data_IF_491333707286
#
_entry.id   IF_491333707286
#
_cell.length_a   1.000
_cell.length_b   1.000
_cell.length_c   1.000
_cell.angle_alpha   90.00
_cell.angle_beta   90.00
_cell.angle_gamma   90.00
#
_symmetry.space_group_name_H-M   'P 1'
#
loop_
_entity.id
_entity.type
_entity.pdbx_description
1 polymer ?
#
# COMPACT_ATOMS: atom_id res chain seq x y z
N UNK A 1 -25.35 -3.07 9.11
CA UNK A 1 -24.09 -2.73 8.76
C UNK A 1 -22.95 -2.54 9.71
N UNK A 2 -22.47 -3.49 9.75
CA UNK A 2 -21.18 -3.46 10.62
C UNK A 2 -19.97 -2.75 9.95
N UNK A 3 -19.66 -2.25 10.87
CA UNK A 3 -18.34 -0.90 10.77
C UNK A 3 -17.38 -2.10 10.65
N UNK A 4 -16.53 -1.66 9.76
CA UNK A 4 -15.19 -2.32 9.56
C UNK A 4 -14.10 -1.86 10.68
N UNK A 5 -13.80 -2.60 12.07
CA UNK A 5 -13.79 -2.67 12.82
C UNK A 5 -12.27 -3.34 12.55
N UNK A 6 -12.11 -3.71 11.39
CA UNK A 6 -10.62 -4.36 10.61
C UNK A 6 -9.84 -3.48 11.59
N UNK A 7 -9.01 -3.58 12.55
CA UNK A 7 -8.06 -3.31 13.41
C UNK A 7 -6.45 -4.35 13.08
N UNK A 8 -7.18 -5.46 12.32
CA UNK A 8 -6.17 -6.27 11.75
C UNK A 8 -6.29 -6.55 10.40
N UNK A 9 -4.45 -6.36 9.92
CA UNK A 9 -4.39 -6.46 8.43
C UNK A 9 -5.22 -8.21 8.29
N UNK A 10 -5.97 -7.87 6.78
CA UNK A 10 -6.23 -9.43 5.77
C UNK A 10 -4.92 -10.51 6.41
N UNK A 11 -5.18 -11.84 6.26
CA UNK A 11 -4.35 -12.64 7.24
C UNK A 11 -2.55 -12.27 6.32
N UNK A 12 -2.80 -11.86 5.05
CA UNK A 12 -2.00 -11.88 3.53
C UNK A 12 -1.02 -10.86 3.85
N UNK A 13 -1.06 -9.49 4.36
CA UNK A 13 -0.60 -8.30 4.65
C UNK A 13 0.63 -8.74 5.45
N UNK A 14 1.68 -7.92 4.68
CA UNK A 14 2.94 -7.71 5.33
C UNK A 14 3.16 -6.47 5.99
N UNK A 15 3.47 -5.86 7.01
CA UNK A 15 4.23 -4.92 7.95
C UNK A 15 5.46 -4.37 6.98
N UNK A 16 5.18 -2.92 6.33
CA UNK A 16 6.42 -2.02 6.27
C UNK A 16 6.77 -1.05 6.76
N UNK A 17 7.64 -0.57 6.33
CA UNK A 17 8.49 0.80 7.28
C UNK A 17 7.13 1.81 6.43
N UNK A 18 7.64 2.82 7.37
CA UNK A 18 6.89 4.55 6.79
C UNK A 18 7.86 4.91 5.62
N UNK A 19 8.90 4.99 5.47
CA UNK A 19 9.72 5.33 4.08
C UNK A 19 9.11 4.23 3.16
N UNK A 20 8.67 2.85 3.21
CA UNK A 20 8.14 2.52 2.23
C UNK A 20 6.92 2.11 1.73
N UNK A 21 5.95 2.59 2.98
CA UNK A 21 5.30 3.47 2.69
C UNK A 21 4.73 4.75 1.10
N UNK A 22 5.59 5.40 2.25
CA UNK A 22 5.75 6.98 1.51
C UNK A 22 6.36 6.58 -0.13
N UNK A 23 7.47 5.56 -0.84
CA UNK A 23 7.68 5.35 -1.77
C UNK A 23 6.10 4.67 -2.45
N UNK A 24 5.55 3.63 -1.94
CA UNK A 24 4.54 3.03 -2.52
C UNK A 24 3.45 4.35 -3.01
N UNK A 25 3.63 5.04 -1.95
CA UNK A 25 2.37 6.13 -2.66
C UNK A 25 2.40 6.96 -3.29
N UNK A 26 4.17 7.31 -3.53
CA UNK A 26 4.68 8.14 -4.76
C UNK A 26 4.32 7.30 -6.07
N UNK A 27 4.81 6.25 -5.81
CA UNK A 27 4.51 5.35 -6.98
C UNK A 27 3.03 5.26 -7.46
N UNK A 28 2.49 5.15 -6.76
CA UNK A 28 0.87 4.90 -6.90
C UNK A 28 0.14 6.32 -7.72
N UNK A 29 1.21 7.56 -7.70
CA UNK A 29 0.43 9.22 -7.83
C UNK A 29 -0.91 9.22 -6.52
N UNK A 30 -1.08 8.47 -4.93
CA UNK A 30 -1.73 8.35 -3.98
C UNK A 30 -0.75 9.63 -2.76
N UNK A 31 -1.81 9.66 -1.78
CA UNK A 31 -1.70 10.51 -0.71
C UNK A 31 -0.97 9.47 0.13
N UNK A 32 0.58 9.56 0.96
CA UNK A 32 0.89 8.65 2.35
C UNK A 32 -0.16 8.62 3.68
N UNK A 33 -1.65 10.28 3.55
CA UNK A 33 -1.95 10.12 4.30
C UNK A 33 -3.25 9.05 4.37
N UNK A 34 -3.49 8.69 3.08
CA UNK A 34 -4.34 7.87 2.94
C UNK A 34 -4.68 6.38 4.01
N UNK A 35 -5.60 6.07 4.39
CA UNK A 35 -6.11 5.00 5.19
C UNK A 35 -5.85 3.74 3.95
N UNK A 36 -6.28 3.87 3.10
CA UNK A 36 -6.03 2.46 2.13
C UNK A 36 -5.63 2.35 0.43
N UNK A 37 -4.95 2.23 0.35
CA UNK A 37 -4.45 2.05 -1.18
C UNK A 37 -4.86 0.75 -1.96
N UNK A 38 -5.44 1.49 -3.24
CA UNK A 38 -5.85 0.81 -3.94
C UNK A 38 -5.20 1.11 -5.38
N UNK A 39 -5.09 -0.44 -6.38
CA UNK A 39 -4.46 -0.84 -7.39
C UNK A 39 -5.83 -1.26 -8.73
N UNK A 40 -6.47 -1.02 -9.73
CA UNK A 40 -7.44 -1.60 -9.84
C UNK A 40 -8.32 -2.59 -9.20
N UNK A 41 -8.66 -1.27 -8.30
CA UNK A 41 -10.03 -2.06 -7.68
C UNK A 41 -9.70 -2.76 -6.36
N UNK A 42 -8.52 -3.82 -6.66
CA UNK A 42 -7.78 -4.27 -5.27
C UNK A 42 -7.02 -3.45 -4.52
N UNK A 43 -7.34 -3.51 -2.89
CA UNK A 43 -6.60 -2.97 -2.05
C UNK A 43 -5.84 -3.63 -1.86
N UNK A 44 -4.51 -2.63 -1.72
CA UNK A 44 -3.08 -3.20 -1.74
C UNK A 44 -2.35 -2.78 -0.66
N UNK A 45 -2.59 -1.59 0.37
CA UNK A 45 -2.23 -1.01 1.17
C UNK A 45 -3.21 -0.51 2.43
N UNK A 46 -2.81 -0.70 3.47
CA UNK A 46 -3.47 -0.17 4.44
C UNK A 46 -2.75 0.36 5.76
N UNK A 47 -2.94 1.46 6.19
CA UNK A 47 -2.50 2.68 7.43
C UNK A 47 -3.41 2.31 8.50
N UNK A 48 -2.29 1.60 9.83
CA UNK A 48 -2.77 1.75 11.07
C UNK A 48 -2.29 3.15 11.41
N UNK A 49 -2.26 3.48 12.94
CA UNK A 49 -2.01 4.62 13.50
C UNK A 49 -0.42 4.73 13.55
N UNK A 50 0.19 3.63 13.27
CA UNK A 50 1.53 3.69 13.96
C UNK A 50 2.35 2.63 13.04
N UNK A 51 1.38 1.91 11.96
CA UNK A 51 2.08 0.64 11.27
C UNK A 51 1.52 0.77 9.76
N UNK A 52 1.77 0.12 9.14
CA UNK A 52 1.69 -0.11 7.21
C UNK A 52 1.59 -1.04 6.99
N UNK A 53 0.70 -1.52 6.72
CA UNK A 53 1.01 -3.16 5.88
C UNK A 53 0.40 -2.66 4.19
N UNK A 54 1.01 -3.95 3.52
CA UNK A 54 0.61 -4.10 2.02
C UNK A 54 0.10 -5.33 1.68
N UNK A 55 -0.21 -5.72 1.08
CA UNK A 55 -0.61 -6.65 0.31
C UNK A 55 1.20 -7.47 -0.67
N UNK A 56 1.67 -8.14 -0.29
CA UNK A 56 2.94 -8.71 -0.87
C UNK A 56 3.35 -8.72 -2.07
N UNK A 57 1.96 -9.80 -2.64
CA UNK A 57 2.39 -9.46 -3.89
C UNK A 57 1.81 -9.27 -5.19
N UNK A 58 0.78 -7.67 -4.46
CA UNK A 58 0.53 -6.67 -5.31
C UNK A 58 1.50 -5.51 -5.23
N UNK A 59 2.40 -5.41 -3.92
CA UNK A 59 3.49 -4.30 -3.74
C UNK A 59 4.74 -4.75 -4.09
N UNK A 60 5.11 -6.39 -4.88
CA UNK A 60 6.10 -7.08 -5.62
C UNK A 60 5.35 -6.56 -7.12
N UNK A 61 4.07 -6.49 -7.34
CA UNK A 61 3.70 -6.36 -8.76
C UNK A 61 3.74 -5.27 -8.93
N UNK A 62 3.92 -4.28 -8.05
CA UNK A 62 4.49 -2.38 -8.44
C UNK A 62 5.96 -2.33 -7.99
N UNK A 63 6.59 -3.39 -7.47
CA UNK A 63 8.24 -2.98 -7.33
C UNK A 63 8.53 -3.57 -8.63
N UNK A 64 7.69 -4.79 -9.79
CA UNK A 64 8.21 -5.41 -10.82
C UNK A 64 7.86 -4.62 -12.06
N UNK A 65 6.78 -4.02 -11.78
CA UNK A 65 6.08 -3.19 -12.86
C UNK A 65 6.98 -1.59 -13.21
N UNK A 66 7.63 -1.62 -11.92
CA UNK A 66 9.11 -0.27 -11.84
C UNK A 66 9.81 -0.47 -11.79
N UNK A 67 10.93 -1.20 -12.27
CA UNK A 67 11.88 -2.06 -11.98
C UNK A 67 13.19 -0.90 -11.93
N UNK A 68 12.87 0.12 -12.66
CA UNK A 68 14.12 1.18 -12.96
C UNK A 68 13.52 2.90 -12.43
N UNK A 69 12.63 2.47 -11.48
CA UNK A 69 12.66 4.33 -10.68
C UNK A 69 12.48 5.39 -12.18
N UNK A 70 12.04 5.23 -13.22
CA UNK A 70 12.26 6.56 -13.93
C UNK A 70 10.85 7.03 -14.37
N UNK A 71 10.41 7.97 -13.91
CA UNK A 71 9.38 8.59 -14.69
C UNK A 71 9.67 9.24 -15.51
N UNK A 72 8.48 9.31 -16.63
CA UNK A 72 9.02 10.66 -17.18
C UNK A 72 7.85 12.01 -17.29
N UNK A 73 8.42 12.96 -16.40
CA UNK A 73 8.18 14.08 -16.22
C UNK A 73 8.42 15.17 -16.62
#
# INVERSE_FOLDING_TARGET
MAAIRSTRPPQDFVSITAPNWAQLCELLGENPMQLTLRVDGRCIGWRAPRMWYVDPDSYRAVMQRWPMGYWPG
#
